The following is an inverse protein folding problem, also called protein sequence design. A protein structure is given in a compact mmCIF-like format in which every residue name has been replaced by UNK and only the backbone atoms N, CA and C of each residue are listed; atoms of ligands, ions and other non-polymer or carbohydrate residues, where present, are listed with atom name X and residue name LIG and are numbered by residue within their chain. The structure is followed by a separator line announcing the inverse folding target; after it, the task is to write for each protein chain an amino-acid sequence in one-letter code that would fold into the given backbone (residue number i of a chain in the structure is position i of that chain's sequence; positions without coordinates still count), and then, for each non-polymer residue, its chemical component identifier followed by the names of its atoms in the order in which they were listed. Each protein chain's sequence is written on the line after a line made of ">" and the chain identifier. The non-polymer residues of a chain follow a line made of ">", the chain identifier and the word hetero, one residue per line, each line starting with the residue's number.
data_IF_125512968304
#
_entry.id   IF_125512968304
#
_cell.length_a   1.000
_cell.length_b   1.000
_cell.length_c   1.000
_cell.angle_alpha   90.00
_cell.angle_beta   90.00
_cell.angle_gamma   90.00
#
_symmetry.space_group_name_H-M   'P 1'
#
loop_
_entity.id
_entity.type
_entity.pdbx_description
1 polymer ?
#
# COMPACT_ATOMS: atom_id res chain seq x y z
N UNK A 1 10.92 -7.70 -15.75
CA UNK A 1 9.97 -7.05 -15.15
C UNK A 1 9.61 -6.39 -15.54
N UNK A 2 8.06 -6.69 -16.24
CA UNK A 2 6.90 -5.39 -16.67
C UNK A 2 5.90 -4.54 -16.12
N UNK A 3 5.51 -3.67 -16.19
CA UNK A 3 5.18 -2.34 -16.05
C UNK A 3 4.28 -2.74 -14.68
N UNK A 4 3.20 -3.85 -15.34
CA UNK A 4 2.59 -3.99 -14.43
C UNK A 4 2.99 -5.33 -13.87
N UNK A 5 4.08 -5.59 -13.23
CA UNK A 5 4.60 -6.35 -12.07
C UNK A 5 5.29 -5.38 -11.39
N UNK A 6 5.70 -4.24 -11.58
CA UNK A 6 6.89 -3.29 -11.11
C UNK A 6 5.42 -2.47 -10.54
N UNK A 7 4.30 -2.25 -10.79
CA UNK A 7 2.92 -1.41 -9.99
C UNK A 7 2.56 -2.18 -8.70
N UNK A 8 2.29 -3.54 -8.74
CA UNK A 8 1.90 -4.24 -7.93
C UNK A 8 2.49 -4.09 -6.51
N UNK A 9 3.48 -3.51 -6.13
CA UNK A 9 4.15 -2.69 -5.28
C UNK A 9 3.00 -1.88 -4.21
N UNK A 10 2.71 -1.20 -5.23
CA UNK A 10 2.13 0.53 -5.07
C UNK A 10 0.67 0.09 -4.67
N UNK A 11 -0.18 -0.78 -5.62
CA UNK A 11 -1.46 -1.23 -5.64
C UNK A 11 -1.42 -1.93 -3.72
N UNK A 12 -0.53 -2.70 -3.86
CA UNK A 12 -0.73 -3.39 -2.37
C UNK A 12 -0.03 -2.92 -1.35
N UNK A 13 0.63 -1.40 -1.41
CA UNK A 13 0.47 -0.47 -0.40
C UNK A 13 -0.75 0.33 -0.18
N UNK A 14 -1.45 0.65 -1.07
CA UNK A 14 -2.84 1.05 -0.91
C UNK A 14 -3.92 0.55 -0.65
N UNK A 15 -4.07 -0.63 -0.73
CA UNK A 15 -4.87 -1.80 -0.21
C UNK A 15 -4.75 -1.83 1.16
N UNK A 16 -3.44 -1.69 2.02
CA UNK A 16 -2.80 -2.16 3.17
C UNK A 16 -3.41 -0.98 3.46
N UNK A 17 -3.41 0.40 3.50
CA UNK A 17 -3.93 1.58 4.30
C UNK A 17 -5.34 1.43 4.10
N UNK A 18 -5.92 1.23 3.36
CA UNK A 18 -7.28 0.91 3.38
C UNK A 18 -7.58 -0.08 4.28
N UNK A 19 -7.51 -1.29 4.14
CA UNK A 19 -7.73 -2.17 5.16
C UNK A 19 -7.34 -1.56 6.73
N UNK A 20 -6.36 -0.90 6.93
CA UNK A 20 -6.10 -0.67 8.05
C UNK A 20 -6.80 0.63 8.56
N UNK A 21 -7.45 1.19 7.31
CA UNK A 21 -8.27 2.39 8.01
C UNK A 21 -9.44 1.39 7.93
N UNK A 22 -10.25 0.36 7.40
CA UNK A 22 -11.38 -0.29 7.84
C UNK A 22 -11.41 -0.76 8.71
N UNK A 23 -10.11 -1.57 9.71
CA UNK A 23 -10.35 -1.93 10.97
C UNK A 23 -9.94 -0.85 12.24
N UNK A 24 -9.95 0.37 11.83
CA UNK A 24 -9.83 1.40 12.63
C UNK A 24 -11.29 2.06 12.93
N UNK A 25 -12.23 2.16 11.64
CA UNK A 25 -13.23 2.47 11.80
C UNK A 25 -13.74 1.38 12.37
N UNK A 26 -13.92 0.14 12.49
CA UNK A 26 -14.89 -1.26 12.80
C UNK A 26 -14.41 -1.17 14.59
N UNK A 27 -13.28 -0.76 15.16
CA UNK A 27 -12.57 -0.57 15.99
C UNK A 27 -13.41 0.72 17.35
N UNK A 28 -13.17 1.25 16.23
CA UNK A 28 -13.97 2.75 16.76
C UNK A 28 -15.67 2.59 17.19
N UNK A 29 -16.42 1.65 15.70
CA UNK A 29 -17.97 1.95 15.66
C UNK A 29 -18.20 0.34 17.20
N UNK A 30 -16.99 -0.45 17.20
CA UNK A 30 -17.31 -1.22 18.41
C UNK A 30 -17.18 -1.01 19.81
N UNK A 31 -15.99 0.39 19.58
CA UNK A 31 -16.42 0.66 21.40
C UNK A 31 -17.68 1.93 21.06
N UNK A 32 -17.85 2.40 20.40
CA UNK A 32 -19.07 3.42 20.85
C UNK A 32 -20.38 2.61 20.79
N UNK A 33 -20.62 1.15 20.70
CA UNK A 33 -21.87 0.33 20.74
C UNK A 33 -21.55 0.25 22.22
N UNK A 34 -19.87 -0.35 22.90
CA UNK A 34 -19.86 -0.65 24.08
C UNK A 34 -19.82 0.23 25.28
N UNK A 35 -19.93 1.51 24.74
CA UNK A 35 -19.92 3.04 25.59
C UNK A 35 -21.91 3.14 25.52
N UNK A 36 -22.67 3.30 24.66
CA UNK A 36 -24.04 3.00 24.69
C UNK A 36 -24.88 2.14 25.80
N UNK A 37 -23.90 1.13 26.46
CA UNK A 37 -24.28 0.41 26.76
C UNK A 37 -24.66 0.57 28.57
N UNK A 38 -24.17 1.46 28.90
CA UNK A 38 -24.11 2.01 30.53
C UNK A 38 -25.73 2.31 30.43
N UNK A 39 -25.98 2.15 31.50
CA UNK A 39 -27.37 1.77 32.17
C UNK A 39 -29.08 1.50 31.81
N UNK A 40 -28.24 0.55 30.75
CA UNK A 40 -29.44 -0.40 30.09
C UNK A 40 -29.49 -1.58 30.39
N UNK A 41 -30.95 -2.78 30.05
CA UNK A 41 -30.63 -4.13 30.18
C UNK A 41 -30.27 -4.19 28.67
N UNK A 42 -28.87 -4.84 28.39
CA UNK A 42 -28.57 -4.91 27.25
C UNK A 42 -29.81 -5.81 26.25
N UNK A 43 -29.90 -5.64 25.66
CA UNK A 43 -30.73 -6.51 24.35
C UNK A 43 -29.49 -7.61 23.67
N UNK A 44 -29.82 -8.73 23.40
CA UNK A 44 -29.62 -9.53 22.69
C UNK A 44 -28.72 -8.96 21.36
N UNK A 45 -29.45 -7.69 20.87
CA UNK A 45 -28.91 -7.23 19.98
C UNK A 45 -27.79 -6.73 19.65
N UNK A 46 -27.26 -5.71 21.09
CA UNK A 46 -25.81 -5.12 20.91
C UNK A 46 -24.25 -5.98 21.46
N UNK A 47 -24.80 -7.34 22.03
CA UNK A 47 -24.03 -8.57 22.14
C UNK A 47 -23.78 -8.92 20.87
N UNK A 48 -24.83 -9.12 19.89
CA UNK A 48 -24.61 -9.68 18.73
C UNK A 48 -23.63 -8.70 17.85
N UNK A 49 -23.89 -7.38 18.08
CA UNK A 49 -23.41 -6.56 16.67
C UNK A 49 -21.71 -6.17 17.34
N UNK A 50 -21.27 -6.55 18.99
CA UNK A 50 -20.16 -6.61 19.30
C UNK A 50 -19.67 -7.68 19.16
N UNK A 51 -20.41 -8.78 18.65
CA UNK A 51 -19.82 -9.96 18.55
C UNK A 51 -19.33 -10.25 16.94
N UNK A 52 -20.16 -9.53 15.70
CA UNK A 52 -19.77 -9.33 14.67
C UNK A 52 -19.15 -8.14 14.14
N UNK A 53 -18.74 -7.24 15.06
CA UNK A 53 -17.61 -5.96 14.57
C UNK A 53 -16.25 -7.10 15.02
N UNK A 54 -16.59 -7.64 16.35
CA UNK A 54 -15.25 -8.59 16.45
C UNK A 54 -14.54 -9.67 15.43
N UNK A 55 -15.63 -9.90 14.88
CA UNK A 55 -15.31 -10.97 14.20
C UNK A 55 -15.19 -10.46 12.64
N UNK A 56 -15.78 -9.46 12.09
CA UNK A 56 -15.10 -8.84 11.21
C UNK A 56 -13.87 -8.12 11.27
N UNK A 57 -13.48 -7.65 12.37
CA UNK A 57 -12.00 -7.11 12.37
C UNK A 57 -10.88 -8.20 12.52
N UNK A 58 -11.58 -9.48 13.25
CA UNK A 58 -10.87 -10.66 13.13
C UNK A 58 -10.38 -11.07 12.36
N UNK A 59 -11.33 -11.14 10.64
CA UNK A 59 -10.97 -11.47 9.73
C UNK A 59 -10.53 -10.35 8.50
N UNK A 60 -10.76 -9.09 8.83
CA UNK A 60 -9.60 -8.29 8.34
C UNK A 60 -8.49 -7.62 8.64
N UNK A 61 -8.38 -8.10 10.05
CA UNK A 61 -6.88 -8.47 10.13
C UNK A 61 -6.17 -9.73 9.74
N UNK A 62 -6.90 -10.79 9.54
CA UNK A 62 -6.16 -11.95 8.68
C UNK A 62 -5.90 -11.73 7.19
N UNK A 63 -6.23 -11.01 6.80
CA UNK A 63 -6.14 -10.47 5.78
C UNK A 63 -5.24 -9.44 5.09
N UNK A 64 -5.12 -8.52 6.37
CA UNK A 64 -4.26 -7.78 6.54
C UNK A 64 -2.38 -8.29 6.47
N UNK A 65 -2.55 -9.11 7.22
CA UNK A 65 -1.26 -9.87 7.65
C UNK A 65 -0.72 -10.33 6.13
N UNK A 66 -2.22 -11.36 5.46
CA UNK A 66 -1.34 -11.75 4.42
C UNK A 66 -0.95 -10.93 3.29
N UNK A 67 -1.85 -9.49 3.47
CA UNK A 67 -1.19 -8.60 2.35
C UNK A 67 -0.14 -8.28 2.77
N UNK A 68 0.02 -7.93 3.78
CA UNK A 68 1.61 -7.39 4.24
C UNK A 68 2.87 -8.32 4.15
N UNK A 69 2.71 -9.81 4.03
CA UNK A 69 3.47 -10.84 3.23
C UNK A 69 3.32 -10.58 2.08
N UNK A 70 3.22 -10.61 1.02
CA UNK A 70 3.01 -10.18 -0.39
C UNK A 70 3.43 -8.95 -0.46
N UNK A 71 3.46 -8.08 0.31
CA UNK A 71 3.87 -6.46 -0.30
C UNK A 71 5.53 -6.78 0.34
N UNK A 72 5.67 -7.43 1.88
CA UNK A 72 7.35 -7.64 1.91
C UNK A 72 8.22 -8.77 0.56
N UNK A 73 7.37 -9.52 0.34
CA UNK A 73 7.80 -10.43 -0.93
C UNK A 73 7.68 -9.63 -2.09
N UNK A 74 7.34 -9.15 -2.86
CA UNK A 74 6.55 -8.22 -3.52
C UNK A 74 8.10 -6.72 -4.03
N UNK A 75 8.33 -6.24 -2.19
CA UNK A 75 9.45 -5.38 -2.06
C UNK A 75 10.52 -5.70 -2.46
N UNK A 76 10.65 -6.93 -2.05
CA UNK A 76 12.33 -7.97 -2.09
C UNK A 76 12.30 -8.19 -3.61
N UNK A 77 11.20 -8.25 -4.26
CA UNK A 77 11.23 -9.05 -5.57
C UNK A 77 12.39 -7.88 -6.56
N UNK A 78 11.04 -6.29 -6.11
CA UNK A 78 11.63 -5.68 -6.58
C UNK A 78 13.16 -4.79 -6.59
N UNK A 79 13.18 -4.92 -5.01
CA UNK A 79 14.63 -3.96 -5.08
C UNK A 79 15.50 -4.68 -5.64
N UNK A 80 15.40 -6.57 -5.34
CA UNK A 80 16.46 -7.23 -6.34
C UNK A 80 16.46 -6.69 -7.68
N UNK A 81 15.27 -6.69 -8.18
CA UNK A 81 15.33 -5.91 -9.64
C UNK A 81 16.10 -5.06 -10.12
N UNK A 82 15.86 -3.74 -8.71
CA UNK A 82 16.53 -2.57 -9.09
C UNK A 82 17.97 -2.60 -8.95
N UNK A 83 18.40 -3.26 -8.40
CA UNK A 83 19.75 -3.38 -7.53
C UNK A 83 20.83 -3.83 -8.85
N UNK A 84 19.90 -4.68 -9.93
CA UNK A 84 20.62 -5.06 -11.19
C UNK A 84 20.89 -4.06 -12.07
N UNK A 85 19.96 -2.99 -11.92
CA UNK A 85 19.84 -1.68 -13.28
C UNK A 85 21.53 -1.28 -12.70
N UNK A 86 22.25 -0.99 -14.24
CA UNK A 86 23.42 -0.40 -14.26
C UNK A 86 23.37 0.86 -14.14
N UNK A 87 22.75 1.69 -14.80
CA UNK A 87 21.99 2.92 -15.10
C UNK A 87 21.88 4.06 -13.94
N UNK A 88 23.04 4.60 -12.65
CA UNK A 88 22.02 5.02 -11.60
C UNK A 88 21.22 6.00 -11.89
N UNK A 89 20.61 6.87 -13.23
CA UNK A 89 19.43 7.72 -13.20
C UNK A 89 18.39 6.59 -12.94
N UNK A 90 18.49 5.76 -13.90
CA UNK A 90 17.63 4.58 -14.30
C UNK A 90 16.80 4.01 -12.85
N UNK A 91 18.12 3.60 -11.88
CA UNK A 91 17.94 2.88 -10.87
C UNK A 91 16.88 4.27 -10.05
N UNK A 92 17.60 5.46 -9.79
CA UNK A 92 16.76 6.13 -8.68
C UNK A 92 15.38 6.20 -9.54
N UNK A 93 15.46 6.55 -10.45
CA UNK A 93 13.70 6.82 -11.25
C UNK A 93 13.13 5.57 -10.58
N UNK A 94 13.63 4.11 -10.96
CA UNK A 94 12.62 2.94 -10.26
C UNK A 94 12.44 2.72 -8.36
N UNK A 95 13.78 3.17 -8.04
CA UNK A 95 13.60 3.24 -7.30
C UNK A 95 12.06 4.53 -6.47
N UNK A 96 12.10 5.61 -6.67
CA UNK A 96 11.74 6.53 -6.81
C UNK A 96 9.75 6.52 -6.94
N UNK A 97 9.91 6.12 -8.35
CA UNK A 97 8.64 5.54 -8.27
C UNK A 97 7.93 4.26 -8.08
N UNK A 98 8.17 3.32 -8.29
CA UNK A 98 7.82 1.82 -8.15
C UNK A 98 7.76 1.51 -6.22
N UNK A 99 8.70 1.86 -5.60
CA UNK A 99 9.28 1.93 -4.37
C UNK A 99 8.55 2.89 -3.26
N UNK A 100 8.99 4.00 -3.73
CA UNK A 100 8.48 5.45 -3.13
C UNK A 100 7.13 5.87 -3.03
N UNK A 101 6.26 5.13 -4.41
CA UNK A 101 5.31 5.95 -5.33
C UNK A 101 5.01 7.28 -5.79
N UNK A 102 6.21 7.98 -6.07
CA UNK A 102 6.17 9.15 -5.81
C UNK A 102 5.79 9.73 -7.29
N UNK A 103 5.24 11.15 -7.55
CA UNK A 103 5.20 11.21 -8.57
C UNK A 103 6.17 11.81 -9.77
N UNK A 104 5.29 11.97 -10.93
CA UNK A 104 6.90 12.63 -11.38
C UNK A 104 7.49 13.72 -11.62
N UNK A 105 6.80 14.68 -11.25
CA UNK A 105 7.06 16.19 -10.76
C UNK A 105 7.92 16.25 -9.50
N UNK A 106 7.35 15.65 -8.35
CA UNK A 106 8.74 14.74 -7.50
C UNK A 106 9.97 14.42 -7.57
N UNK A 107 9.51 13.02 -8.64
CA UNK A 107 11.05 12.55 -8.81
C UNK A 107 12.10 13.54 -9.80
N UNK A 108 11.34 14.51 -10.73
CA UNK A 108 12.38 15.02 -11.43
C UNK A 108 12.30 16.56 -10.32
N UNK A 109 12.22 16.72 -8.98
CA UNK A 109 12.41 17.59 -8.47
C UNK A 109 13.64 16.70 -7.28
N UNK A 110 13.78 15.77 -6.82
CA UNK A 110 15.04 15.00 -6.40
C UNK A 110 15.54 14.55 -7.27
N UNK A 111 15.83 14.28 -8.50
CA UNK A 111 16.91 14.12 -9.22
C UNK A 111 17.65 15.09 -9.76
N UNK A 112 16.86 16.31 -9.65
CA UNK A 112 17.24 17.56 -10.06
C UNK A 112 17.87 17.58 -11.70
N UNK A 113 18.80 18.97 -11.73
CA UNK A 113 19.18 19.12 -13.00
C UNK A 113 18.22 19.47 -14.31
N UNK A 114 18.52 19.45 -15.59
CA UNK A 114 17.64 19.42 -16.52
C UNK A 114 16.39 18.49 -17.08
N UNK A 115 16.37 17.39 -15.92
CA UNK A 115 15.20 16.43 -16.25
C UNK A 115 13.97 16.89 -16.18
N UNK A 116 12.87 16.84 -16.88
CA UNK A 116 11.55 17.34 -16.80
C UNK A 116 10.64 15.77 -16.36
N UNK A 117 9.73 15.87 -15.89
CA UNK A 117 8.88 14.60 -15.51
C UNK A 117 8.51 14.00 -16.61
N UNK A 118 8.43 14.57 -17.65
CA UNK A 118 7.65 13.87 -19.24
C UNK A 118 9.22 13.07 -19.62
N UNK A 119 10.47 13.88 -19.39
CA UNK A 119 11.53 12.99 -20.32
C UNK A 119 12.30 12.11 -18.77
N UNK A 120 11.63 12.24 -17.78
CA UNK A 120 12.09 10.80 -17.29
C UNK A 120 11.15 9.63 -16.84
N UNK A 121 9.68 10.13 -17.26
CA UNK A 121 9.36 8.86 -17.72
C UNK A 121 8.84 8.71 -19.03
N UNK A 122 9.59 8.88 -19.92
CA UNK A 122 10.04 8.29 -21.24
C UNK A 122 11.08 7.51 -21.13
N UNK A 123 12.22 7.83 -20.40
CA UNK A 123 13.18 7.09 -20.00
C UNK A 123 13.14 5.80 -19.63
N UNK A 124 11.99 6.00 -18.35
CA UNK A 124 11.67 4.72 -17.79
C UNK A 124 10.87 3.31 -18.79
N UNK A 125 10.07 4.54 -19.87
CA UNK A 125 9.80 3.70 -20.62
C UNK A 125 10.60 2.89 -21.78
N UNK A 126 11.38 4.25 -22.26
CA UNK A 126 12.43 3.00 -23.32
C UNK A 126 12.99 1.83 -22.66
N UNK A 127 13.26 1.98 -21.19
CA UNK A 127 14.29 0.94 -20.30
C UNK A 127 13.46 -0.36 -20.55
N UNK A 128 11.72 -0.13 -20.10
CA UNK A 128 11.39 -0.99 -19.54
C UNK A 128 11.07 -1.85 -21.22
N UNK A 129 10.71 -1.03 -22.19
CA UNK A 129 11.30 -1.60 -23.70
C UNK A 129 12.52 -2.94 -24.05
N UNK A 130 13.30 -2.71 -23.29
CA UNK A 130 14.60 -2.88 -23.73
C UNK A 130 14.33 -4.30 -23.02
N UNK A 131 14.39 -4.26 -22.02
CA UNK A 131 14.16 -5.18 -20.84
C UNK A 131 12.82 -6.00 -20.84
#
# INVERSE_FOLDING_TARGET
>A
MTKKELSQLYYLKKEIKEQQRRIAELEAAATNCSTKITGLPSGKGISDKIGNYAAQIADLKALLDLNLKMCFYEFNRLNRYIEEVEEPLIKQIMICRFVNGYSWRKIAYIVGGNNTPDGLRIKKMRFLKKN
#
